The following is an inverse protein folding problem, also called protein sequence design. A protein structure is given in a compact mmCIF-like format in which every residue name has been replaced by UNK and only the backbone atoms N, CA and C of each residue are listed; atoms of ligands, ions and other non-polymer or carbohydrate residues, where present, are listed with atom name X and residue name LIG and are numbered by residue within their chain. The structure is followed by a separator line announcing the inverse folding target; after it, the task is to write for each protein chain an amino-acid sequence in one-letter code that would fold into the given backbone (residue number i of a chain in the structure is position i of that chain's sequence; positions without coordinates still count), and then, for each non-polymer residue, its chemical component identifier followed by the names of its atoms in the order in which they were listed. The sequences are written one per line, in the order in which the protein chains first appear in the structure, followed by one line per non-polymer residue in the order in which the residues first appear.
data_IF_859058356689
#
_entry.id   IF_859058356689
#
_cell.length_a   1.000
_cell.length_b   1.000
_cell.length_c   1.000
_cell.angle_alpha   90.00
_cell.angle_beta   90.00
_cell.angle_gamma   90.00
#
_symmetry.space_group_name_H-M   'P 1'
#
loop_
_entity.id
_entity.type
_entity.pdbx_description
1 polymer ?
#
# COMPACT_ATOMS: atom_id res chain seq x y z
N UNK A 1 -9.75 18.80 -15.43
CA UNK A 1 -9.46 17.41 -14.40
C UNK A 1 -9.62 16.20 -15.24
N UNK A 2 -8.39 15.54 -15.70
CA UNK A 2 -8.67 14.49 -16.18
C UNK A 2 -9.14 13.07 -15.64
N UNK A 3 -9.99 12.68 -15.98
CA UNK A 3 -10.63 10.93 -15.56
C UNK A 3 -9.66 10.41 -15.92
N UNK A 4 -9.25 9.09 -14.97
CA UNK A 4 -8.96 8.22 -15.65
C UNK A 4 -10.20 7.25 -16.66
N UNK A 5 -9.46 6.81 -18.21
CA UNK A 5 -10.66 6.10 -18.63
C UNK A 5 -11.98 4.85 -17.66
N UNK A 6 -12.99 4.87 -17.92
CA UNK A 6 -13.82 4.08 -17.14
C UNK A 6 -13.11 2.85 -17.37
N UNK A 7 -12.83 1.51 -16.09
CA UNK A 7 -12.47 0.53 -16.92
C UNK A 7 -13.57 -0.40 -16.77
N UNK A 8 -13.85 -1.25 -18.39
CA UNK A 8 -15.24 -2.00 -18.77
C UNK A 8 -14.82 -3.03 -17.64
N UNK A 9 -15.61 -3.36 -16.78
CA UNK A 9 -15.79 -4.84 -16.42
C UNK A 9 -16.45 -5.61 -16.90
N UNK A 10 -17.11 -5.36 -18.11
CA UNK A 10 -17.68 -6.61 -19.04
C UNK A 10 -16.64 -7.54 -19.25
N UNK A 11 -14.99 -8.03 -18.87
CA UNK A 11 -14.74 -8.76 -19.05
C UNK A 11 -14.92 -9.86 -17.39
N UNK A 12 -14.87 -11.43 -18.44
CA UNK A 12 -15.01 -12.11 -17.34
C UNK A 12 -14.44 -12.05 -16.13
N UNK A 13 -15.30 -12.16 -14.51
CA UNK A 13 -15.16 -12.33 -13.17
C UNK A 13 -14.13 -12.89 -13.62
N UNK A 14 -12.49 -12.61 -13.11
CA UNK A 14 -11.19 -13.29 -12.66
C UNK A 14 -11.59 -14.15 -11.81
N UNK A 15 -12.10 -15.52 -11.57
CA UNK A 15 -12.47 -16.52 -10.47
C UNK A 15 -11.88 -16.89 -9.85
N UNK A 16 -10.91 -16.12 -9.14
CA UNK A 16 -9.81 -17.07 -8.26
C UNK A 16 -10.26 -18.24 -8.00
N UNK A 17 -9.09 -19.34 -8.18
CA UNK A 17 -9.52 -20.64 -8.19
C UNK A 17 -9.57 -21.54 -7.09
N UNK A 18 -9.15 -20.34 -5.62
CA UNK A 18 -9.00 -20.41 -4.42
C UNK A 18 -9.92 -19.17 -4.03
N UNK A 19 -10.56 -18.67 -3.08
CA UNK A 19 -10.68 -17.79 -2.04
C UNK A 19 -9.64 -17.00 -1.43
N UNK A 20 -9.59 -15.69 -1.85
CA UNK A 20 -8.42 -14.53 -0.90
C UNK A 20 -9.22 -14.81 0.52
N UNK A 21 -8.29 -15.13 1.63
CA UNK A 21 -8.09 -15.72 3.13
C UNK A 21 -7.97 -14.00 3.75
N UNK A 22 -6.27 -14.04 3.59
CA UNK A 22 -5.94 -12.73 3.92
C UNK A 22 -4.85 -12.36 3.21
N UNK A 23 -4.45 -11.03 2.90
CA UNK A 23 -3.59 -9.97 1.98
C UNK A 23 -3.11 -9.45 3.12
N UNK A 24 -1.20 -9.42 2.59
CA UNK A 24 0.08 -8.68 3.45
C UNK A 24 0.26 -7.80 2.39
N UNK A 25 0.60 -6.49 2.80
CA UNK A 25 1.54 -5.69 1.85
C UNK A 25 2.39 -4.79 2.78
N UNK A 26 3.49 -5.36 2.08
CA UNK A 26 4.84 -4.95 2.94
C UNK A 26 5.26 -3.31 2.22
N UNK A 27 5.51 -2.61 3.20
CA UNK A 27 5.82 -1.26 2.35
C UNK A 27 7.72 -1.38 2.50
N UNK A 28 8.24 -1.51 1.97
CA UNK A 28 9.76 -1.62 2.24
C UNK A 28 10.65 0.28 2.01
N UNK A 29 10.44 0.85 3.44
CA UNK A 29 11.07 1.95 2.48
C UNK A 29 12.23 2.44 2.23
N UNK A 30 12.86 3.61 1.48
CA UNK A 30 13.49 3.68 0.34
C UNK A 30 14.69 2.64 -0.12
N UNK A 31 13.75 1.37 -0.44
CA UNK A 31 14.14 -0.08 -1.29
C UNK A 31 14.33 0.53 -2.90
N UNK A 32 15.38 0.22 -3.62
CA UNK A 32 14.76 0.43 -4.44
C UNK A 32 15.34 -0.89 -5.38
N UNK A 33 14.75 -1.38 -6.49
CA UNK A 33 14.74 -2.25 -7.77
C UNK A 33 16.49 -2.93 -7.73
N UNK A 34 17.54 -1.80 -7.53
CA UNK A 34 18.92 -2.08 -7.81
C UNK A 34 19.79 -2.83 -6.73
N UNK A 35 18.75 -2.35 -5.31
CA UNK A 35 19.27 -3.03 -4.01
C UNK A 35 18.90 -4.41 -4.29
N UNK A 36 18.09 -4.64 -4.87
CA UNK A 36 16.92 -5.97 -4.43
C UNK A 36 18.15 -7.07 -5.39
N UNK A 37 18.16 -6.26 -7.06
CA UNK A 37 18.68 -7.32 -8.03
C UNK A 37 19.96 -7.31 -8.36
N UNK A 38 20.65 -8.06 -8.44
CA UNK A 38 22.29 -8.07 -8.34
C UNK A 38 23.11 -7.63 -9.83
N UNK A 39 21.68 -6.85 -10.41
CA UNK A 39 22.36 -6.30 -11.87
C UNK A 39 22.97 -5.40 -11.71
N UNK A 40 23.40 -4.60 -10.40
CA UNK A 40 24.71 -3.27 -10.63
C UNK A 40 25.56 -3.42 -9.57
N UNK A 41 26.74 -3.90 -10.22
CA UNK A 41 28.23 -3.71 -9.32
C UNK A 41 28.92 -4.76 -8.35
N UNK A 42 29.19 -6.07 -9.00
CA UNK A 42 29.31 -7.47 -8.09
C UNK A 42 28.31 -7.89 -7.20
N UNK A 43 27.97 -9.11 -7.93
CA UNK A 43 26.97 -10.04 -7.62
C UNK A 43 27.10 -10.41 -5.88
N UNK A 44 27.82 -10.63 -5.50
CA UNK A 44 28.48 -11.04 -4.28
C UNK A 44 27.97 -9.81 -3.11
N UNK A 45 27.93 -8.68 -3.37
CA UNK A 45 27.92 -7.54 -2.45
C UNK A 45 26.47 -7.65 -2.35
N UNK A 46 25.48 -7.06 -3.35
CA UNK A 46 23.99 -6.84 -3.43
C UNK A 46 23.22 -8.45 -2.40
N UNK A 47 23.73 -9.52 -3.24
CA UNK A 47 23.41 -10.71 -2.88
C UNK A 47 23.76 -11.22 -0.91
N UNK A 48 24.61 -10.50 -0.84
CA UNK A 48 24.86 -10.38 0.67
C UNK A 48 23.87 -9.22 1.65
N UNK A 49 23.75 -8.08 0.89
CA UNK A 49 22.79 -7.38 1.65
C UNK A 49 20.95 -7.45 2.10
N UNK A 50 20.83 -8.29 0.85
CA UNK A 50 19.27 -8.31 0.87
C UNK A 50 18.84 -9.70 0.41
N UNK A 51 19.90 -10.73 1.57
CA UNK A 51 19.54 -12.15 1.37
C UNK A 51 17.89 -12.96 0.97
N UNK A 52 17.21 -12.17 1.83
CA UNK A 52 15.87 -12.95 2.14
C UNK A 52 14.75 -12.46 0.43
N UNK A 53 14.96 -11.13 0.23
CA UNK A 53 14.84 -10.04 -0.51
C UNK A 53 14.88 -10.98 -2.09
N UNK A 54 16.19 -10.85 -1.87
CA UNK A 54 16.75 -12.32 -3.22
C UNK A 54 16.23 -13.50 -2.95
N UNK A 55 16.26 -14.31 -2.58
CA UNK A 55 14.90 -15.32 -2.33
C UNK A 55 14.03 -15.77 -2.68
N UNK A 56 13.00 -15.04 -2.35
CA UNK A 56 11.62 -13.90 -2.63
C UNK A 56 11.69 -13.93 -3.95
N UNK A 57 12.37 -13.07 -4.04
CA UNK A 57 12.54 -12.57 -5.65
C UNK A 57 12.15 -13.96 -6.78
N UNK A 58 13.52 -14.57 -6.41
CA UNK A 58 12.95 -15.71 -7.58
C UNK A 58 11.82 -16.76 -7.64
N UNK A 59 10.79 -16.46 -6.73
CA UNK A 59 9.79 -17.20 -6.77
C UNK A 59 8.86 -16.46 -6.33
N UNK A 60 8.84 -15.13 -7.13
CA UNK A 60 7.44 -14.06 -6.77
C UNK A 60 7.08 -13.65 -8.51
N UNK A 61 6.21 -13.49 -8.43
CA UNK A 61 5.40 -12.60 -9.30
C UNK A 61 6.23 -11.27 -9.95
N UNK A 62 6.55 -10.88 -10.65
CA UNK A 62 7.21 -9.27 -10.68
C UNK A 62 6.68 -8.14 -12.21
N UNK A 63 7.05 -7.52 -11.71
CA UNK A 63 6.72 -6.77 -12.42
C UNK A 63 7.38 -5.16 -12.71
N UNK A 64 7.59 -4.63 -14.21
CA UNK A 64 8.41 -3.60 -14.10
C UNK A 64 7.52 -2.02 -13.20
N UNK A 65 7.56 -1.38 -11.99
CA UNK A 65 7.16 -0.75 -11.27
C UNK A 65 7.99 0.37 -10.34
N UNK A 66 7.95 1.55 -10.52
CA UNK A 66 9.01 2.84 -10.16
C UNK A 66 7.56 3.35 -9.28
N UNK A 67 8.51 4.17 -8.42
CA UNK A 67 7.72 4.71 -7.28
C UNK A 67 7.11 5.97 -7.75
N UNK A 68 5.56 6.65 -7.28
CA UNK A 68 5.25 7.54 -7.74
C UNK A 68 5.87 9.18 -6.68
N UNK A 69 6.42 8.76 -5.93
CA UNK A 69 6.76 9.67 -5.30
C UNK A 69 8.24 9.43 -3.97
N UNK A 70 9.10 10.39 -3.56
CA UNK A 70 9.89 9.89 -2.82
C UNK A 70 9.66 10.30 -1.78
N UNK A 71 8.74 10.25 -1.05
CA UNK A 71 8.09 10.71 0.34
C UNK A 71 7.01 9.25 0.25
N UNK A 72 7.55 8.97 1.53
CA UNK A 72 6.48 7.68 1.89
C UNK A 72 5.43 7.61 1.94
N UNK A 73 4.91 8.43 2.82
CA UNK A 73 3.25 9.03 2.87
C UNK A 73 2.40 9.45 1.83
N UNK A 74 3.17 9.77 0.74
CA UNK A 74 2.78 9.96 -0.64
C UNK A 74 2.75 8.58 -1.64
N UNK A 75 3.80 7.51 -1.32
CA UNK A 75 3.66 6.75 -1.61
C UNK A 75 2.70 5.29 -1.09
N UNK A 76 2.15 5.98 -0.05
CA UNK A 76 1.03 4.87 0.57
C UNK A 76 -0.33 5.41 0.03
N UNK A 77 -0.47 6.53 -0.17
CA UNK A 77 -1.48 7.00 -0.75
C UNK A 77 -1.70 6.26 -2.44
N UNK A 78 -0.84 6.43 -3.37
CA UNK A 78 -0.48 5.28 -4.41
C UNK A 78 -0.47 3.78 -3.94
N UNK A 79 -0.50 3.40 -3.22
CA UNK A 79 0.14 2.09 -2.78
C UNK A 79 -1.46 1.45 -2.76
N UNK A 80 -2.51 2.16 -1.65
CA UNK A 80 -3.75 2.06 -1.23
C UNK A 80 -4.61 2.55 -2.20
N UNK A 81 -5.06 3.69 -2.55
CA UNK A 81 -5.83 4.83 -3.16
C UNK A 81 -5.86 4.13 -4.78
N UNK A 82 -4.31 3.59 -5.36
CA UNK A 82 -4.06 4.03 -6.99
C UNK A 82 -4.00 5.17 -7.81
N UNK A 83 -4.03 6.10 -6.88
CA UNK A 83 -4.13 7.47 -7.33
C UNK A 83 -2.61 8.52 -7.23
N UNK A 84 -2.06 8.65 -8.15
CA UNK A 84 -0.74 9.96 -7.72
C UNK A 84 -0.98 10.93 -6.92
N UNK A 85 0.06 10.83 -6.31
CA UNK A 85 -0.04 11.83 -5.28
C UNK A 85 0.27 13.25 -6.09
N UNK A 86 -0.55 14.32 -5.26
CA UNK A 86 -0.15 15.76 -5.52
C UNK A 86 1.45 16.25 -5.58
N UNK A 87 1.94 16.81 -6.73
CA UNK A 87 3.11 17.41 -6.81
C UNK A 87 2.94 18.76 -6.47
N UNK A 88 3.10 18.40 -4.89
CA UNK A 88 3.83 19.75 -3.81
C UNK A 88 4.45 19.03 -2.74
N UNK A 89 4.90 19.70 -2.00
CA UNK A 89 5.25 19.29 -0.43
C UNK A 89 4.86 18.61 0.36
N UNK A 90 5.01 18.20 1.16
CA UNK A 90 4.65 17.61 2.26
C UNK A 90 3.10 17.02 2.25
N UNK A 91 2.53 16.45 3.00
CA UNK A 91 1.41 15.29 2.58
C UNK A 91 -0.21 16.23 2.86
N UNK A 92 -0.18 17.36 1.30
CA UNK A 92 -1.62 18.26 1.53
C UNK A 92 -2.72 16.88 0.93
N UNK A 93 -2.12 15.85 0.68
CA UNK A 93 -3.26 14.67 0.88
C UNK A 93 -4.36 14.78 1.68
N UNK A 94 -3.47 14.84 3.22
CA UNK A 94 -4.20 14.22 3.78
C UNK A 94 -5.56 15.22 4.48
N UNK A 95 -4.80 17.05 4.12
CA UNK A 95 -5.77 18.07 4.32
C UNK A 95 -6.75 18.28 3.03
N UNK A 96 -6.34 18.04 2.14
CA UNK A 96 -7.10 18.32 1.08
C UNK A 96 -8.50 17.54 1.39
N UNK A 97 -9.94 18.38 1.83
CA UNK A 97 -11.46 17.99 1.56
C UNK A 97 -11.58 16.36 0.56
N UNK A 98 -11.24 16.94 -0.72
CA UNK A 98 -12.00 16.15 -1.98
C UNK A 98 -10.60 15.53 -2.82
N UNK A 99 -9.58 15.38 -2.35
CA UNK A 99 -8.30 14.76 -2.98
C UNK A 99 -8.47 12.82 -2.71
N UNK A 100 -8.90 12.69 -1.45
CA UNK A 100 -9.33 11.44 -1.03
C UNK A 100 -10.73 10.76 -1.03
N UNK A 101 -11.54 11.37 -1.77
CA UNK A 101 -13.33 10.99 -2.23
C UNK A 101 -13.06 9.84 -2.25
N UNK A 102 -12.29 9.31 -3.34
CA UNK A 102 -12.32 7.84 -3.57
C UNK A 102 -11.66 7.30 -2.58
N UNK A 103 -12.62 5.70 -2.79
CA UNK A 103 -12.34 4.49 -2.26
C UNK A 103 -10.84 3.83 -2.23
N UNK A 104 -10.57 3.90 -0.86
CA UNK A 104 -8.75 3.04 -1.18
C UNK A 104 -9.46 1.60 -1.00
N UNK A 105 -8.02 0.66 -1.18
CA UNK A 105 -8.27 -0.56 -0.88
C UNK A 105 -8.38 -1.28 0.35
N UNK A 106 -8.35 -0.69 1.55
CA UNK A 106 -8.95 -1.35 2.96
C UNK A 106 -10.06 -1.41 2.67
N UNK A 107 -11.06 0.00 2.13
CA UNK A 107 -12.25 -0.03 2.41
C UNK A 107 -13.20 -0.79 1.11
N UNK A 108 -12.47 -0.58 -0.13
CA UNK A 108 -12.92 -1.23 -1.35
C UNK A 108 -13.14 -2.82 -0.79
N UNK A 109 -12.21 -3.55 -0.47
CA UNK A 109 -12.11 -4.74 0.33
C UNK A 109 -13.50 -5.33 1.10
N UNK A 110 -13.50 -4.37 2.10
CA UNK A 110 -14.38 -4.12 3.30
C UNK A 110 -15.93 -4.29 2.25
N UNK A 111 -15.86 -3.41 1.36
CA UNK A 111 -17.26 -3.51 0.88
C UNK A 111 -17.37 -4.39 0.26
N UNK A 112 -16.87 -5.09 -0.90
CA UNK A 112 -16.76 -5.97 -1.79
C UNK A 112 -17.07 -7.29 -1.67
N UNK A 113 -16.12 -7.47 0.07
CA UNK A 113 -16.45 -9.19 0.10
C UNK A 113 -17.40 -8.91 1.47
N UNK A 114 -18.41 -9.10 1.33
CA UNK A 114 -19.63 -9.26 2.34
C UNK A 114 -20.01 -11.06 2.35
N UNK A 115 -20.11 -11.03 3.41
CA UNK A 115 -20.96 -12.91 4.20
C UNK A 115 -22.18 -12.45 4.28
N UNK A 116 -23.01 -13.85 3.91
CA UNK A 116 -24.37 -13.74 4.14
C UNK A 116 -24.91 -13.22 4.86
N UNK A 117 -24.42 -12.81 5.79
CA UNK A 117 -25.34 -12.31 6.61
C UNK A 117 -24.91 -10.59 6.78
N UNK A 118 -24.53 -10.16 5.55
CA UNK A 118 -24.21 -9.04 5.25
C UNK A 118 -23.18 -8.62 5.78
N UNK A 119 -22.14 -8.94 6.56
CA UNK A 119 -20.84 -8.60 7.60
C UNK A 119 -19.72 -8.31 6.53
N UNK A 120 -18.74 -7.81 6.23
CA UNK A 120 -17.62 -7.72 6.05
C UNK A 120 -16.85 -9.03 6.57
N UNK A 121 -16.09 -9.43 5.15
CA UNK A 121 -15.51 -10.88 5.59
C UNK A 121 -13.66 -10.61 5.42
N UNK A 122 -13.59 -8.73 4.97
CA UNK A 122 -12.58 -8.18 5.23
C UNK A 122 -12.44 -7.48 6.31
N UNK A 123 -11.10 -7.37 7.44
CA UNK A 123 -10.72 -6.69 8.35
C UNK A 123 -9.40 -5.85 7.94
N UNK A 124 -8.95 -4.85 7.61
CA UNK A 124 -8.26 -4.21 7.52
C UNK A 124 -7.06 -3.39 8.63
N UNK A 125 -5.81 -3.72 8.63
CA UNK A 125 -4.82 -3.42 9.77
C UNK A 125 -3.55 -2.54 9.24
N UNK A 126 -3.52 -1.33 9.79
CA UNK A 126 -1.93 -0.36 9.36
C UNK A 126 -1.05 -0.68 10.53
N UNK A 127 0.21 -1.01 10.21
CA UNK A 127 0.74 -1.20 10.99
C UNK A 127 2.34 -0.28 10.98
N UNK A 128 2.70 0.49 11.81
CA UNK A 128 3.68 1.80 11.48
C UNK A 128 4.48 1.80 12.87
N UNK A 129 6.12 1.74 13.00
CA UNK A 129 6.42 1.95 13.96
C UNK A 129 6.92 3.77 14.01
N UNK A 130 6.62 4.71 13.38
CA UNK A 130 6.43 5.74 13.22
C UNK A 130 5.38 6.40 14.17
N UNK A 131 5.49 7.72 14.66
CA UNK A 131 3.93 8.39 15.61
C UNK A 131 3.92 8.93 14.77
N UNK A 132 2.26 9.09 14.86
CA UNK A 132 0.87 9.09 14.62
C UNK A 132 0.76 10.82 14.34
N UNK A 133 1.54 11.76 15.27
CA UNK A 133 1.42 13.15 15.09
C UNK A 133 2.75 13.45 13.56
N UNK A 134 3.77 12.62 12.98
CA UNK A 134 4.11 12.98 12.11
C UNK A 134 3.49 13.54 10.59
N UNK A 135 3.81 14.52 10.14
CA UNK A 135 3.56 15.26 8.93
C UNK A 135 2.06 14.78 8.72
N UNK A 136 1.00 14.99 9.51
CA UNK A 136 -0.67 14.62 8.96
C UNK A 136 -0.73 12.95 8.54
N UNK A 137 0.19 11.75 9.31
CA UNK A 137 0.05 10.44 9.22
C UNK A 137 -1.40 10.12 9.87
N UNK A 138 -1.90 10.87 11.04
CA UNK A 138 -3.06 10.19 11.27
C UNK A 138 -4.19 10.48 10.18
N UNK A 139 -4.41 11.82 9.86
CA UNK A 139 -5.94 12.10 9.41
C UNK A 139 -5.27 11.69 7.45
N UNK A 140 -3.80 10.92 7.26
CA UNK A 140 -4.20 10.14 6.08
C UNK A 140 -4.85 8.86 6.22
N UNK A 141 -4.36 8.57 7.19
CA UNK A 141 -4.76 6.96 7.59
C UNK A 141 -6.46 6.26 8.37
N UNK A 142 -6.57 7.98 8.84
CA UNK A 142 -7.99 7.72 8.73
C UNK A 142 -9.25 7.95 7.42
N UNK A 143 -8.55 8.66 6.44
CA UNK A 143 -8.70 8.90 5.40
C UNK A 143 -8.60 7.45 4.32
N UNK A 144 -7.83 6.72 4.50
CA UNK A 144 -7.57 5.43 4.13
C UNK A 144 -8.59 4.67 4.23
N UNK A 145 -9.44 4.82 5.16
CA UNK A 145 -10.02 4.07 6.04
C UNK A 145 -9.74 2.15 6.67
N UNK A 146 -8.86 2.77 7.42
CA UNK A 146 -8.47 0.88 7.59
C UNK A 146 -9.18 1.19 8.67
N UNK A 147 -9.48 -0.23 9.35
CA UNK A 147 -10.40 -0.50 10.48
C UNK A 147 -9.73 -0.09 11.98
N UNK A 148 -8.26 -0.51 11.87
CA UNK A 148 -7.39 -0.34 12.55
C UNK A 148 -6.16 0.26 12.08
N UNK A 149 -5.40 1.04 13.40
CA UNK A 149 -4.47 1.55 12.76
C UNK A 149 -3.38 1.36 14.22
N UNK A 150 -2.01 0.67 14.21
CA UNK A 150 -0.98 0.19 15.47
C UNK A 150 -0.44 1.46 15.01
N UNK A 151 0.39 1.87 15.64
CA UNK A 151 1.70 2.66 15.84
C UNK A 151 2.83 2.00 16.85
N UNK A 152 3.97 2.09 16.57
CA UNK A 152 4.77 1.74 17.37
C UNK A 152 4.88 1.95 18.87
N UNK A 153 4.42 3.72 19.26
CA UNK A 153 4.74 3.96 20.83
C UNK A 153 3.45 3.25 21.49
N UNK A 154 2.00 3.15 20.98
CA UNK A 154 1.01 2.34 21.28
C UNK A 154 1.33 1.39 22.17
N UNK A 155 2.45 0.53 21.89
CA UNK A 155 3.08 -0.86 22.38
C UNK A 155 3.55 -0.45 23.84
N UNK A 156 4.02 0.42 24.26
CA UNK A 156 5.01 1.39 25.12
C UNK A 156 4.74 2.33 26.19
N UNK A 157 3.06 2.26 26.21
CA UNK A 157 2.49 3.36 26.89
C UNK A 157 1.17 2.19 28.05
N UNK A 158 1.18 1.03 28.01
CA UNK A 158 0.42 0.17 28.82
C UNK A 158 1.42 -0.76 30.05
#
# INVERSE_FOLDING_TARGET
MIRAPAVNFSRPLVTLKKPIKHVFVIVLESIRADAVKSTFASDAIAAKVTPLLNSLWKNSVHTVASGTSSYTLKSIVSIFCGIYPLNVNFLKEANSENFLDEKCLPELLRETFRTKNNQSAFRSAFFTAARDDFDHQKDLFNKLKFDTTINGFDIYEE
#
